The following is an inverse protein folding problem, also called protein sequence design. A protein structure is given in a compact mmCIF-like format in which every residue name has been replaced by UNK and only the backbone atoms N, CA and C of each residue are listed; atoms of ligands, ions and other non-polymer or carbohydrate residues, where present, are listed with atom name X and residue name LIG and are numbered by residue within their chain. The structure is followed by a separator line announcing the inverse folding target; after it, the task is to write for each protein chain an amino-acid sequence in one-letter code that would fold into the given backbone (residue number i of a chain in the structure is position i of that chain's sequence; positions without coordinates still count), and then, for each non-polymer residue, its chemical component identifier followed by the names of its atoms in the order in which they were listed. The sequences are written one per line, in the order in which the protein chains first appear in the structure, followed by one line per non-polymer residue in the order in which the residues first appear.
data_IF_520811125922
#
_entry.id   IF_520811125922
#
_cell.length_a   1.000
_cell.length_b   1.000
_cell.length_c   1.000
_cell.angle_alpha   90.00
_cell.angle_beta   90.00
_cell.angle_gamma   90.00
#
_symmetry.space_group_name_H-M   'P 1'
#
loop_
_entity.id
_entity.type
_entity.pdbx_description
1 polymer ?
#
# COMPACT_ATOMS: atom_id res chain seq x y z
N UNK A 1 8.75 0.40 -17.77
CA UNK A 1 8.73 2.03 -18.06
C UNK A 1 9.85 1.79 -19.62
N UNK A 2 10.52 0.86 -19.65
CA UNK A 2 11.42 1.00 -21.06
C UNK A 2 10.40 1.38 -22.60
N UNK A 3 9.40 0.03 -22.49
CA UNK A 3 8.89 -0.24 -23.22
C UNK A 3 7.30 1.19 -23.67
N UNK A 4 7.06 1.44 -22.59
CA UNK A 4 6.44 2.97 -22.60
C UNK A 4 6.94 4.12 -22.77
N UNK A 5 8.08 4.71 -22.36
CA UNK A 5 8.69 5.44 -23.40
C UNK A 5 9.31 5.54 -24.42
N UNK A 6 9.82 3.94 -25.00
CA UNK A 6 9.85 4.49 -26.64
C UNK A 6 9.02 4.28 -27.53
N UNK A 7 7.22 3.53 -26.80
CA UNK A 7 6.08 3.91 -27.32
C UNK A 7 5.48 5.03 -27.44
N UNK A 8 6.49 6.17 -26.52
CA UNK A 8 6.40 7.86 -26.45
C UNK A 8 6.82 8.56 -27.39
N UNK A 9 8.01 7.59 -28.07
CA UNK A 9 9.03 8.06 -29.26
C UNK A 9 10.01 8.31 -28.67
N UNK A 10 10.67 8.16 -27.13
CA UNK A 10 12.05 8.30 -26.29
C UNK A 10 13.25 6.96 -27.63
N UNK A 11 14.00 7.31 -28.34
CA UNK A 11 14.73 6.89 -29.00
C UNK A 11 15.28 5.35 -28.06
N UNK A 12 14.95 4.04 -28.96
CA UNK A 12 15.29 2.88 -28.10
C UNK A 12 17.12 2.92 -27.41
N UNK A 13 18.06 3.24 -27.75
CA UNK A 13 19.53 3.25 -27.25
C UNK A 13 19.21 4.15 -26.29
N UNK A 14 18.90 5.15 -26.45
CA UNK A 14 19.06 6.27 -25.18
C UNK A 14 18.12 5.62 -24.06
N UNK A 15 16.78 5.38 -24.62
CA UNK A 15 15.80 4.42 -23.51
C UNK A 15 16.83 3.47 -22.64
N UNK A 16 18.02 2.28 -23.59
CA UNK A 16 18.64 1.23 -22.85
C UNK A 16 19.53 2.04 -22.39
N UNK A 17 20.17 3.47 -22.60
CA UNK A 17 21.36 4.00 -21.72
C UNK A 17 20.25 4.45 -20.38
N UNK A 18 19.52 4.71 -20.22
CA UNK A 18 18.78 5.31 -19.30
C UNK A 18 18.52 4.22 -18.18
N UNK A 19 18.64 3.01 -18.55
CA UNK A 19 18.50 2.24 -17.54
C UNK A 19 19.13 0.98 -17.37
N UNK A 20 20.56 1.47 -17.84
CA UNK A 20 21.68 0.22 -17.78
C UNK A 20 22.73 1.62 -17.41
N UNK A 21 23.82 1.94 -18.50
CA UNK A 21 24.85 2.77 -18.26
C UNK A 21 24.78 4.33 -17.20
N UNK A 22 23.70 4.40 -17.56
CA UNK A 22 23.39 6.02 -16.54
C UNK A 22 23.16 5.58 -15.06
N UNK A 23 22.25 4.83 -14.57
CA UNK A 23 21.97 4.22 -13.63
C UNK A 23 23.99 3.90 -12.65
N UNK A 24 24.49 2.66 -13.90
CA UNK A 24 25.65 2.70 -13.20
C UNK A 24 26.37 3.36 -12.46
N UNK A 25 26.94 4.32 -13.59
CA UNK A 25 27.75 5.27 -13.63
C UNK A 25 27.35 6.64 -12.11
N UNK A 26 25.98 6.75 -12.48
CA UNK A 26 25.11 7.45 -11.13
C UNK A 26 25.42 6.63 -9.64
N UNK A 27 25.22 5.62 -9.57
CA UNK A 27 25.49 4.61 -8.63
C UNK A 27 26.89 4.30 -8.27
N UNK A 28 27.93 4.45 -9.41
CA UNK A 28 29.54 4.02 -8.63
C UNK A 28 29.08 3.18 -9.09
N UNK A 29 28.63 1.98 -9.61
CA UNK A 29 29.01 0.84 -9.87
C UNK A 29 29.75 0.41 -11.04
N UNK A 30 31.10 0.61 -10.71
CA UNK A 30 32.40 -0.01 -11.60
C UNK A 30 31.86 -1.44 -12.02
N UNK A 31 32.24 -1.40 -13.50
CA UNK A 31 32.16 -2.56 -14.19
C UNK A 31 30.78 -3.24 -14.53
N UNK A 32 29.61 -2.36 -14.31
CA UNK A 32 28.45 -2.52 -14.87
C UNK A 32 27.74 -1.99 -15.59
N UNK A 33 26.63 -2.29 -16.50
CA UNK A 33 25.65 -1.30 -17.44
C UNK A 33 26.23 -1.12 -19.18
N UNK A 34 27.33 -1.94 -19.32
CA UNK A 34 27.76 -1.51 -20.82
C UNK A 34 28.30 -3.04 -20.64
N UNK A 35 28.30 -3.46 -22.31
CA UNK A 35 28.91 -4.60 -22.93
C UNK A 35 30.29 -4.36 -23.49
N UNK A 36 31.02 -4.74 -22.14
CA UNK A 36 32.64 -4.58 -22.98
C UNK A 36 33.22 -5.70 -22.21
N UNK A 37 35.03 -5.54 -22.67
CA UNK A 37 35.88 -6.38 -21.77
C UNK A 37 36.04 -5.67 -20.77
N UNK A 38 36.11 -6.91 -19.55
CA UNK A 38 35.94 -6.69 -18.01
C UNK A 38 34.61 -6.16 -17.54
N UNK A 39 33.76 -6.08 -17.75
CA UNK A 39 32.11 -6.01 -17.33
C UNK A 39 31.69 -7.26 -17.05
N UNK A 40 30.84 -6.63 -16.14
CA UNK A 40 29.87 -8.14 -15.65
C UNK A 40 29.08 -8.80 -16.96
N UNK A 41 28.61 -9.92 -17.16
CA UNK A 41 28.30 -10.71 -18.12
C UNK A 41 26.76 -10.30 -17.54
N UNK A 42 25.70 -9.72 -17.29
CA UNK A 42 24.82 -9.56 -17.02
C UNK A 42 23.97 -8.87 -18.25
N UNK A 43 23.39 -9.56 -18.81
CA UNK A 43 22.87 -9.45 -20.38
C UNK A 43 21.60 -9.85 -20.34
N UNK A 44 21.25 -9.05 -21.29
CA UNK A 44 19.80 -9.43 -21.94
C UNK A 44 19.34 -9.29 -22.92
N UNK A 45 19.45 -10.71 -24.12
CA UNK A 45 19.00 -10.61 -25.54
C UNK A 45 17.74 -10.47 -25.50
N UNK A 46 17.41 -9.33 -26.43
CA UNK A 46 16.07 -8.50 -26.56
C UNK A 46 15.49 -9.05 -28.16
N UNK A 47 14.31 -9.65 -27.98
CA UNK A 47 13.73 -9.93 -29.50
C UNK A 47 13.25 -8.97 -30.16
N UNK A 48 13.40 -7.65 -30.04
CA UNK A 48 13.16 -6.57 -30.63
C UNK A 48 13.51 -5.21 -29.73
N UNK A 49 13.63 -3.84 -29.98
CA UNK A 49 13.82 -2.66 -29.32
C UNK A 49 12.64 -2.10 -29.03
N UNK A 50 11.33 -2.40 -29.97
CA UNK A 50 9.62 -2.18 -29.55
C UNK A 50 9.07 -2.58 -28.41
N UNK A 51 9.34 -4.00 -28.48
CA UNK A 51 8.24 -4.67 -27.43
C UNK A 51 9.39 -5.16 -25.91
N UNK A 52 10.50 -5.33 -26.56
CA UNK A 52 11.61 -5.15 -25.27
C UNK A 52 11.50 -6.56 -24.74
N UNK A 53 10.65 -7.97 -25.57
CA UNK A 53 10.80 -9.24 -24.87
C UNK A 53 12.00 -9.46 -24.95
N UNK A 54 12.31 -10.39 -23.22
CA UNK A 54 13.44 -10.84 -23.14
C UNK A 54 13.52 -12.27 -23.77
N UNK A 55 14.42 -12.79 -25.00
CA UNK A 55 14.73 -14.17 -25.10
C UNK A 55 15.30 -14.78 -23.76
N UNK A 56 16.87 -14.47 -23.81
CA UNK A 56 17.51 -15.02 -23.02
C UNK A 56 18.05 -13.70 -22.03
N UNK A 57 18.19 -14.32 -20.38
CA UNK A 57 18.91 -13.53 -19.35
C UNK A 57 20.31 -14.13 -19.13
N UNK A 58 20.96 -13.31 -19.36
CA UNK A 58 22.52 -13.60 -18.48
C UNK A 58 22.83 -13.13 -17.15
N UNK A 59 23.27 -13.90 -16.15
CA UNK A 59 23.66 -13.09 -14.74
C UNK A 59 24.86 -13.61 -14.65
N UNK A 60 26.08 -12.58 -14.59
CA UNK A 60 27.75 -12.93 -14.62
C UNK A 60 27.89 -14.18 -15.73
N UNK A 61 27.40 -13.92 -16.39
CA UNK A 61 27.97 -15.00 -17.57
C UNK A 61 27.02 -16.31 -17.58
N UNK A 62 26.16 -16.73 -16.83
CA UNK A 62 24.77 -17.69 -16.31
C UNK A 62 24.06 -17.28 -16.99
N UNK A 63 23.25 -18.31 -18.11
CA UNK A 63 22.19 -18.49 -18.58
C UNK A 63 20.73 -18.96 -17.37
N UNK A 64 20.38 -17.45 -16.90
CA UNK A 64 19.20 -17.96 -15.86
C UNK A 64 17.90 -17.90 -16.76
N UNK A 65 17.29 -17.48 -17.44
CA UNK A 65 16.35 -17.42 -18.21
C UNK A 65 16.03 -17.78 -19.37
N UNK A 66 15.24 -18.54 -20.07
CA UNK A 66 15.02 -18.43 -21.43
C UNK A 66 13.52 -18.73 -22.13
N UNK A 67 13.23 -17.69 -22.98
CA UNK A 67 11.73 -17.28 -23.37
C UNK A 67 10.82 -17.09 -21.81
N UNK A 68 11.13 -16.21 -21.06
CA UNK A 68 10.07 -15.52 -20.08
C UNK A 68 10.58 -16.55 -19.40
N UNK A 69 11.08 -17.73 -19.16
CA UNK A 69 11.03 -18.96 -17.95
C UNK A 69 12.30 -18.97 -16.99
N UNK A 70 12.28 -18.59 -15.55
CA UNK A 70 13.37 -19.43 -15.15
C UNK A 70 13.88 -20.84 -15.14
N UNK A 71 15.55 -20.61 -15.36
CA UNK A 71 16.08 -22.15 -15.72
C UNK A 71 16.76 -22.30 -14.41
N UNK A 72 16.36 -21.86 -13.44
CA UNK A 72 17.43 -21.77 -11.89
C UNK A 72 15.81 -21.47 -10.94
N UNK A 73 15.92 -22.43 -10.30
CA UNK A 73 14.94 -21.90 -8.96
C UNK A 73 15.72 -21.14 -7.94
N UNK A 74 14.54 -19.91 -7.75
CA UNK A 74 15.10 -19.23 -6.63
C UNK A 74 14.82 -19.65 -5.32
N UNK A 75 15.36 -20.04 -4.00
CA UNK A 75 15.10 -20.19 -3.20
C UNK A 75 14.52 -19.21 -2.44
N UNK A 76 13.52 -19.10 -1.79
CA UNK A 76 12.84 -18.04 -0.63
C UNK A 76 13.85 -18.48 0.50
N UNK A 77 14.01 -16.73 1.32
CA UNK A 77 14.58 -17.04 2.53
C UNK A 77 13.70 -16.91 3.51
N UNK A 78 13.19 -18.04 4.38
CA UNK A 78 12.33 -17.31 5.37
C UNK A 78 12.98 -17.32 6.90
N UNK A 79 12.47 -15.95 7.24
CA UNK A 79 13.40 -15.42 8.43
C UNK A 79 11.88 -15.17 9.50
N UNK A 80 12.06 -15.83 10.22
CA UNK A 80 11.18 -16.23 11.78
C UNK A 80 10.72 -14.47 12.15
N UNK A 81 12.01 -13.94 12.62
CA UNK A 81 11.95 -12.38 12.94
C UNK A 81 10.70 -11.73 12.09
N UNK A 82 10.31 -11.66 10.74
CA UNK A 82 9.85 -10.94 9.86
C UNK A 82 7.93 -11.77 9.97
N UNK A 83 7.63 -12.73 9.77
CA UNK A 83 6.67 -13.29 9.92
C UNK A 83 5.37 -13.32 11.18
N UNK A 84 5.46 -12.35 12.10
CA UNK A 84 4.75 -12.07 13.37
C UNK A 84 5.16 -10.67 13.57
N UNK A 85 4.75 -9.79 12.43
CA UNK A 85 5.01 -8.28 12.79
C UNK A 85 3.61 -7.33 13.15
N UNK A 86 2.47 -8.72 12.80
CA UNK A 86 1.28 -7.33 13.70
C UNK A 86 1.13 -7.84 15.02
N UNK A 87 1.04 -6.44 16.07
CA UNK A 87 0.59 -7.12 17.55
C UNK A 87 -0.29 -6.19 17.58
N UNK A 88 -1.34 -6.37 18.08
CA UNK A 88 -2.76 -5.43 18.20
C UNK A 88 -2.97 -5.39 19.85
N UNK A 89 -2.93 -4.31 20.26
CA UNK A 89 -3.02 -4.44 21.38
C UNK A 89 -4.55 -4.91 22.06
N UNK A 90 -4.15 -5.60 23.27
CA UNK A 90 -5.57 -6.59 23.53
C UNK A 90 -6.36 -5.64 24.47
N UNK A 91 -6.59 -4.38 24.38
CA UNK A 91 -7.75 -3.34 24.73
C UNK A 91 -8.28 -2.55 23.45
N UNK A 92 -7.83 -2.92 22.21
CA UNK A 92 -7.77 -2.38 21.05
C UNK A 92 -9.62 -1.53 21.02
N UNK A 93 -10.31 -2.84 21.71
CA UNK A 93 -11.98 -2.44 21.72
C UNK A 93 -12.44 -1.39 22.53
N UNK A 94 -11.47 -1.17 23.34
CA UNK A 94 -11.75 -0.14 24.51
C UNK A 94 -11.43 1.29 23.90
N UNK A 95 -10.36 1.18 23.12
CA UNK A 95 -9.71 2.34 22.28
C UNK A 95 -10.82 3.01 21.08
N UNK A 96 -11.73 1.95 20.53
CA UNK A 96 -12.64 2.36 19.23
C UNK A 96 -13.85 3.43 19.31
N UNK A 97 -13.79 4.21 20.71
CA UNK A 97 -14.80 5.11 20.99
C UNK A 97 -14.65 6.42 20.21
N UNK A 98 -15.80 6.67 19.40
CA UNK A 98 -15.32 7.51 18.69
C UNK A 98 -17.04 8.93 19.07
N UNK A 99 -16.14 9.87 19.24
CA UNK A 99 -17.23 11.45 19.56
C UNK A 99 -17.98 11.33 18.55
N UNK A 100 -19.57 10.86 18.63
CA UNK A 100 -20.12 11.12 17.29
C UNK A 100 -21.30 12.19 17.17
N UNK A 101 -20.70 13.35 17.81
CA UNK A 101 -21.47 14.68 18.41
C UNK A 101 -21.22 16.09 17.59
N UNK A 102 -21.66 16.55 17.29
CA UNK A 102 -21.66 18.10 16.76
C UNK A 102 -20.31 18.06 15.15
N UNK A 103 -19.49 19.30 15.08
CA UNK A 103 -18.56 19.01 14.15
C UNK A 103 -17.29 18.46 14.33
N UNK A 104 -16.57 17.71 13.50
CA UNK A 104 -15.56 17.46 13.77
C UNK A 104 -15.01 17.13 12.13
N UNK A 105 -13.09 17.25 12.41
CA UNK A 105 -12.71 17.34 10.73
C UNK A 105 -12.40 15.64 10.76
N UNK A 106 -12.93 15.82 9.35
CA UNK A 106 -12.51 14.61 8.23
C UNK A 106 -11.42 15.12 7.15
N UNK A 107 -10.67 13.95 7.22
CA UNK A 107 -9.68 14.18 6.17
C UNK A 107 -10.23 13.49 4.78
N UNK A 108 -10.62 14.69 3.55
CA UNK A 108 -10.90 14.65 2.15
C UNK A 108 -10.32 14.12 1.41
N UNK A 109 -10.75 12.87 0.78
CA UNK A 109 -9.77 12.34 -0.25
C UNK A 109 -10.38 12.39 -1.72
N UNK A 110 -9.31 12.89 -2.53
CA UNK A 110 -9.64 12.47 -3.79
C UNK A 110 -9.45 11.35 -4.67
N UNK A 111 -10.00 11.21 -5.59
CA UNK A 111 -9.84 9.46 -6.26
C UNK A 111 -8.83 9.45 -7.01
N UNK A 112 -7.90 10.49 -7.79
CA UNK A 112 -7.14 10.54 -8.48
C UNK A 112 -5.87 10.96 -8.17
N UNK A 113 -5.71 11.54 -6.66
CA UNK A 113 -4.38 11.89 -6.57
C UNK A 113 -4.08 11.63 -4.71
N UNK A 114 -2.83 11.75 -4.34
CA UNK A 114 -2.81 11.98 -3.19
C UNK A 114 -2.95 12.84 -2.27
N UNK A 115 -3.14 13.96 -2.22
CA UNK A 115 -3.17 15.24 -1.35
C UNK A 115 -4.95 14.87 -0.97
N UNK A 116 -4.66 15.54 0.18
CA UNK A 116 -5.94 15.60 1.19
C UNK A 116 -6.03 16.88 1.47
N UNK A 117 -7.60 17.03 2.04
CA UNK A 117 -7.89 18.47 2.79
C UNK A 117 -8.66 18.75 3.67
N UNK A 118 -8.76 19.44 4.67
CA UNK A 118 -9.88 19.05 5.78
C UNK A 118 -10.77 19.63 5.48
N UNK A 119 -11.70 19.08 5.92
CA UNK A 119 -13.62 19.15 5.47
C UNK A 119 -14.15 19.24 7.17
N UNK A 120 -14.68 19.91 7.55
CA UNK A 120 -15.29 20.34 8.38
C UNK A 120 -17.14 19.38 8.50
N UNK A 121 -17.15 18.80 9.09
CA UNK A 121 -18.45 18.13 8.77
C UNK A 121 -19.59 17.67 10.50
N UNK A 122 -20.83 18.30 10.03
CA UNK A 122 -21.60 17.64 11.47
C UNK A 122 -21.68 16.32 11.22
N UNK A 123 -21.26 15.56 12.23
CA UNK A 123 -21.82 13.88 12.20
C UNK A 123 -22.75 13.63 11.81
N UNK A 124 -23.71 13.97 13.06
CA UNK A 124 -25.05 14.11 13.31
C UNK A 124 -25.91 14.19 11.70
N UNK A 125 -25.78 15.25 10.65
CA UNK A 125 -26.37 15.67 9.41
C UNK A 125 -25.38 14.35 8.50
N UNK A 126 -24.53 13.77 8.86
CA UNK A 126 -24.11 13.16 7.74
C UNK A 126 -23.97 11.40 8.08
N UNK A 127 -24.60 11.20 8.92
CA UNK A 127 -25.03 9.37 9.31
C UNK A 127 -25.90 8.86 8.03
N UNK A 128 -26.09 9.66 7.32
CA UNK A 128 -26.92 8.67 5.56
C UNK A 128 -25.56 9.08 4.21
N UNK A 129 -24.67 9.21 4.64
CA UNK A 129 -23.75 8.97 3.33
C UNK A 129 -22.34 10.11 3.64
N UNK A 130 -21.33 9.60 3.34
CA UNK A 130 -20.10 10.46 2.66
C UNK A 130 -19.21 10.22 3.88
N UNK A 131 -19.23 9.88 4.88
CA UNK A 131 -17.72 10.11 6.16
C UNK A 131 -18.10 8.54 6.27
N UNK A 132 -17.11 8.29 6.66
CA UNK A 132 -16.38 6.83 7.10
C UNK A 132 -15.40 7.07 8.48
N UNK A 133 -15.61 6.45 9.14
CA UNK A 133 -14.43 6.21 10.13
C UNK A 133 -13.00 5.62 9.46
N UNK A 134 -11.76 6.08 10.36
CA UNK A 134 -10.59 6.08 10.16
C UNK A 134 -10.12 5.61 11.58
N UNK A 135 -9.04 4.26 11.52
CA UNK A 135 -8.20 4.45 12.60
C UNK A 135 -6.55 4.14 12.11
N UNK A 136 -5.62 4.59 12.85
CA UNK A 136 -4.22 3.75 12.54
C UNK A 136 -3.64 3.35 14.17
N UNK A 137 -3.52 1.96 13.70
CA UNK A 137 -3.07 1.46 15.17
C UNK A 137 -1.68 0.86 15.15
N UNK A 138 -1.19 1.60 16.28
CA UNK A 138 0.29 0.92 16.25
C UNK A 138 0.34 -0.73 16.19
N UNK A 139 1.21 -1.16 15.61
CA UNK A 139 1.45 -2.69 15.60
C UNK A 139 2.10 -3.11 15.58
N UNK A 140 3.48 -2.32 15.84
CA UNK A 140 4.48 -2.90 16.08
C UNK A 140 5.09 -3.20 17.76
N UNK A 141 3.72 -2.87 18.61
CA UNK A 141 3.86 -3.42 19.93
C UNK A 141 4.82 -2.45 20.76
N UNK A 142 5.41 -1.30 20.88
CA UNK A 142 5.93 -0.33 21.43
C UNK A 142 4.92 0.48 22.31
N UNK A 143 3.81 0.64 21.50
CA UNK A 143 3.46 2.14 22.41
C UNK A 143 1.22 1.66 22.69
N UNK A 144 1.22 0.54 21.83
CA UNK A 144 0.24 0.17 21.68
C UNK A 144 -1.04 1.70 21.14
N UNK A 145 -0.73 2.63 20.51
CA UNK A 145 -1.44 3.89 20.21
C UNK A 145 -2.21 3.38 19.86
N UNK A 146 -3.42 4.15 19.10
CA UNK A 146 -4.53 4.34 18.53
C UNK A 146 -5.18 5.65 18.08
N UNK A 147 -4.80 6.21 17.06
CA UNK A 147 -5.14 7.21 15.90
C UNK A 147 -6.67 7.63 15.15
N UNK A 148 -7.40 8.28 15.93
CA UNK A 148 -9.34 7.80 15.49
C UNK A 148 -8.92 9.05 14.38
N UNK A 149 -9.52 8.70 13.55
CA UNK A 149 -10.26 10.35 12.59
C UNK A 149 -11.65 9.55 11.88
N UNK A 150 -11.86 10.57 10.85
CA UNK A 150 -12.89 10.30 9.94
C UNK A 150 -12.43 10.79 8.44
N UNK A 151 -12.91 10.30 7.75
CA UNK A 151 -12.28 9.98 6.24
C UNK A 151 -13.71 10.57 5.07
N UNK A 152 -13.59 11.34 4.31
CA UNK A 152 -14.57 11.49 3.01
C UNK A 152 -13.77 10.87 1.77
N UNK A 153 -14.90 10.51 1.43
CA UNK A 153 -14.52 9.90 -0.22
C UNK A 153 -14.12 8.55 -0.36
N UNK A 154 -14.53 8.03 0.41
CA UNK A 154 -14.40 6.27 0.36
C UNK A 154 -15.61 5.83 0.06
N UNK A 155 -16.76 7.05 0.93
CA UNK A 155 -17.79 5.99 0.65
C UNK A 155 -18.23 5.00 0.78
N UNK A 156 -17.75 4.13 1.51
CA UNK A 156 -18.39 2.78 2.12
C UNK A 156 -19.81 2.71 2.76
N UNK A 157 -20.19 1.90 2.39
CA UNK A 157 -21.93 1.89 2.84
C UNK A 157 -22.03 0.81 3.76
N UNK A 158 -21.04 -0.26 4.08
CA UNK A 158 -20.88 -1.03 5.38
C UNK A 158 -19.76 -1.33 5.01
N UNK A 159 -19.20 -2.35 5.97
CA UNK A 159 -18.07 -3.34 6.32
C UNK A 159 -16.91 -2.13 6.47
N UNK A 160 -15.78 -2.79 6.24
CA UNK A 160 -14.24 -2.04 6.36
C UNK A 160 -13.50 -2.51 5.23
N UNK A 161 -12.26 -1.29 5.43
CA UNK A 161 -10.80 -2.12 4.58
C UNK A 161 -9.50 -1.80 5.24
N UNK A 162 -8.86 -2.36 5.49
CA UNK A 162 -7.85 -2.36 6.45
C UNK A 162 -6.48 -2.96 5.33
N UNK A 163 -5.47 -2.25 6.31
CA UNK A 163 -4.31 -2.67 5.55
C UNK A 163 -3.03 -2.56 6.49
N UNK A 164 -2.10 -2.99 6.53
CA UNK A 164 -0.54 -3.24 7.04
C UNK A 164 0.39 -2.44 6.08
N UNK A 165 0.09 -2.67 5.24
CA UNK A 165 0.73 -1.76 3.69
C UNK A 165 0.26 0.11 4.20
N UNK A 166 0.99 0.78 5.00
CA UNK A 166 0.71 2.04 5.18
C UNK A 166 1.57 3.02 5.38
N UNK A 167 1.93 3.95 4.38
CA UNK A 167 3.24 4.26 4.26
C UNK A 167 3.70 5.25 5.27
N UNK A 168 4.67 5.59 5.90
CA UNK A 168 6.11 5.05 5.67
C UNK A 168 5.96 4.48 7.22
N UNK A 169 5.04 4.53 8.00
CA UNK A 169 4.89 3.80 9.26
C UNK A 169 4.87 2.46 9.78
N UNK A 170 3.92 2.32 8.35
CA UNK A 170 3.40 0.70 8.59
C UNK A 170 2.73 0.56 9.83
N UNK A 171 1.82 1.24 10.05
CA UNK A 171 1.05 0.67 11.10
C UNK A 171 0.00 0.17 10.67
N UNK A 172 -1.11 -0.52 11.23
CA UNK A 172 -2.19 -0.73 10.39
C UNK A 172 -3.12 0.47 10.19
N UNK A 173 -3.74 1.17 8.92
CA UNK A 173 -4.51 1.45 8.62
C UNK A 173 -6.02 0.83 8.03
N UNK A 174 -6.87 1.59 8.57
CA UNK A 174 -8.10 1.43 8.27
C UNK A 174 -9.88 1.86 7.96
N UNK A 175 -9.98 1.98 7.22
CA UNK A 175 -11.60 2.57 7.30
C UNK A 175 -12.62 1.78 7.25
N UNK A 176 -14.13 2.17 7.79
CA UNK A 176 -15.21 1.19 7.75
C UNK A 176 -16.41 2.21 7.91
N UNK A 177 -17.37 1.53 7.64
CA UNK A 177 -18.84 2.33 8.03
C UNK A 177 -18.94 2.41 9.82
N UNK A 178 -18.15 1.64 10.33
CA UNK A 178 -18.74 1.50 12.18
C UNK A 178 -17.27 1.13 12.43
N UNK A 179 -17.12 1.54 13.78
CA UNK A 179 -16.00 0.75 14.59
C UNK A 179 -15.89 -0.46 14.79
N UNK A 180 -17.00 -1.30 14.68
CA UNK A 180 -17.44 -2.73 14.88
C UNK A 180 -16.68 -3.17 13.57
N UNK A 181 -16.97 -2.54 12.68
CA UNK A 181 -16.85 -3.21 10.99
C UNK A 181 -15.49 -3.08 10.88
N UNK A 182 -14.66 -2.14 11.52
CA UNK A 182 -13.27 -2.05 11.38
C UNK A 182 -12.46 -3.15 12.41
N UNK A 183 -12.75 -3.30 13.57
CA UNK A 183 -12.51 -3.90 14.34
C UNK A 183 -12.31 -5.47 14.18
N UNK A 184 -13.35 -5.87 13.39
CA UNK A 184 -13.65 -7.05 12.70
C UNK A 184 -12.06 -7.32 11.37
N UNK A 185 -12.41 -6.67 10.64
CA UNK A 185 -11.09 -6.29 9.75
C UNK A 185 -9.97 -6.42 10.12
N UNK A 186 -9.85 -5.31 11.31
CA UNK A 186 -8.16 -5.39 11.80
C UNK A 186 -7.81 -6.51 12.72
N UNK A 187 -8.76 -7.18 13.45
CA UNK A 187 -8.42 -8.77 14.22
C UNK A 187 -8.07 -9.90 12.89
N UNK A 188 -9.02 -9.55 11.67
CA UNK A 188 -8.35 -10.49 10.50
C UNK A 188 -7.05 -10.26 10.19
N UNK A 189 -6.23 -8.63 9.93
CA UNK A 189 -5.33 -8.85 9.89
C UNK A 189 -4.24 -9.25 11.02
N UNK A 190 -4.43 -9.34 12.55
CA UNK A 190 -3.54 -10.42 13.30
C UNK A 190 -3.67 -11.46 12.63
N UNK A 191 -4.55 -12.36 12.58
CA UNK A 191 -5.04 -13.52 12.40
C UNK A 191 -3.93 -14.34 11.04
N UNK A 192 -4.00 -12.98 10.06
CA UNK A 192 -3.29 -12.97 8.94
C UNK A 192 -1.83 -13.14 9.14
N UNK A 193 -1.02 -12.26 9.70
CA UNK A 193 -0.19 -11.90 10.40
C UNK A 193 0.56 -10.71 9.14
N UNK A 194 -0.65 -10.08 9.13
CA UNK A 194 -1.02 -8.69 7.88
C UNK A 194 -0.92 -9.04 7.01
N UNK A 195 -0.79 -7.59 6.14
CA UNK A 195 -1.77 -8.00 4.96
C UNK A 195 -3.01 -6.76 4.36
N UNK A 196 -3.90 -7.66 3.39
CA UNK A 196 -4.81 -6.36 2.92
C UNK A 196 -6.05 -7.15 3.45
N UNK A 197 -7.13 -6.46 3.94
CA UNK A 197 -8.70 -7.16 4.01
C UNK A 197 -9.65 -6.34 4.23
N UNK A 198 -10.83 -6.95 3.28
CA UNK A 198 -12.00 -6.63 2.82
C UNK A 198 -12.64 -6.98 3.58
N UNK A 199 -13.80 -6.63 4.68
CA UNK A 199 -14.72 -7.11 4.92
C UNK A 199 -16.27 -6.69 4.93
N UNK A 200 -16.93 -6.92 3.89
CA UNK A 200 -18.16 -6.32 3.50
C UNK A 200 -19.44 -6.50 4.44
N UNK A 201 -19.45 -6.98 5.64
CA UNK A 201 -20.64 -6.89 6.42
C UNK A 201 -20.66 -8.48 7.03
N UNK A 202 -20.59 -9.33 5.78
CA UNK A 202 -20.81 -10.66 6.25
C UNK A 202 -19.40 -11.29 6.71
N UNK A 203 -19.07 -11.24 5.21
CA UNK A 203 -17.44 -12.00 4.95
C UNK A 203 -16.32 -11.62 4.87
N UNK A 204 -15.56 -11.67 4.97
CA UNK A 204 -13.99 -11.55 5.15
C UNK A 204 -12.97 -11.98 3.77
N UNK A 205 -12.64 -11.00 2.75
CA UNK A 205 -11.77 -11.26 2.16
C UNK A 205 -10.52 -10.76 2.23
N UNK A 206 -9.21 -11.60 2.33
CA UNK A 206 -7.73 -11.24 2.87
C UNK A 206 -6.85 -11.36 1.66
N UNK A 207 -5.85 -10.74 1.83
CA UNK A 207 -4.58 -10.97 1.06
C UNK A 207 -3.66 -11.14 1.88
N UNK A 208 -3.07 -12.39 2.59
CA UNK A 208 -1.72 -12.83 3.17
C UNK A 208 -0.53 -11.70 2.56
N UNK A 209 -0.18 -11.16 3.69
CA UNK A 209 1.61 -10.53 3.63
C UNK A 209 2.32 -10.67 4.96
N UNK A 210 2.81 -12.01 4.54
CA UNK A 210 3.51 -12.77 6.03
C UNK A 210 4.65 -11.99 6.17
N UNK A 211 5.33 -11.34 5.43
CA UNK A 211 6.76 -11.29 5.44
C UNK A 211 6.32 -9.62 6.05
N UNK A 212 7.07 -9.30 7.38
CA UNK A 212 6.29 -7.80 7.80
C UNK A 212 5.06 -7.15 7.63
N UNK A 213 4.07 -8.35 7.24
CA UNK A 213 2.75 -7.14 6.87
C UNK A 213 3.04 -6.39 5.47
N UNK A 214 3.85 -6.95 4.66
CA UNK A 214 4.29 -6.13 3.44
C UNK A 214 4.33 -7.05 2.23
N UNK A 215 5.08 -7.97 2.34
CA UNK A 215 5.67 -8.89 1.43
C UNK A 215 4.88 -10.23 1.74
N UNK A 216 4.88 -11.52 0.78
CA UNK A 216 3.91 -13.00 0.86
C UNK A 216 5.08 -13.65 0.30
N UNK A 217 5.08 -14.66 0.67
CA UNK A 217 5.61 -15.89 -0.20
C UNK A 217 4.44 -16.50 -1.13
N UNK A 218 3.62 -16.09 -1.17
CA UNK A 218 2.13 -16.38 -2.84
C UNK A 218 3.26 -16.00 -3.98
N UNK A 219 2.47 -17.03 -4.55
CA UNK A 219 2.95 -16.68 -6.27
C UNK A 219 2.27 -15.10 -6.61
N UNK A 220 2.90 -14.26 -7.46
CA UNK A 220 2.21 -13.07 -8.43
C UNK A 220 0.31 -13.48 -8.62
N UNK A 221 0.43 -14.71 -9.22
CA UNK A 221 -0.86 -15.02 -9.62
C UNK A 221 -1.94 -14.94 -8.85
N UNK A 222 -1.70 -15.62 -7.62
CA UNK A 222 -2.57 -15.57 -6.49
C UNK A 222 -2.69 -14.41 -5.55
N UNK A 223 -1.45 -13.44 -5.51
CA UNK A 223 -1.73 -11.93 -5.31
C UNK A 223 -2.71 -11.44 -6.31
N UNK A 224 -2.42 -11.31 -7.84
CA UNK A 224 -3.18 -10.43 -8.32
C UNK A 224 -4.80 -10.98 -8.22
N UNK A 225 -4.60 -12.59 -8.47
CA UNK A 225 -6.33 -12.87 -8.06
C UNK A 225 -6.77 -12.07 -7.26
N UNK A 226 -6.19 -12.02 -5.49
CA UNK A 226 -6.88 -12.22 -4.21
C UNK A 226 -6.91 -9.96 -4.44
N UNK A 227 -5.93 -9.23 -5.03
CA UNK A 227 -6.18 -7.77 -5.11
C UNK A 227 -7.03 -7.96 -5.81
N UNK A 228 -7.54 -8.11 -7.05
CA UNK A 228 -8.80 -8.15 -8.02
C UNK A 228 -9.80 -8.28 -7.44
N UNK A 229 -9.68 -9.27 -6.68
CA UNK A 229 -11.17 -9.35 -5.50
C UNK A 229 -10.92 -8.66 -4.55
N UNK A 230 -10.24 -8.21 -3.61
CA UNK A 230 -10.51 -7.08 -2.63
C UNK A 230 -10.70 -5.56 -3.41
N UNK A 231 -10.33 -5.36 -4.49
CA UNK A 231 -11.01 -4.46 -5.13
C UNK A 231 -12.66 -4.13 -5.66
N UNK A 232 -12.61 -5.39 -6.17
CA UNK A 232 -14.03 -5.52 -6.85
C UNK A 232 -15.06 -5.70 -5.05
N UNK A 233 -14.36 -6.01 -3.69
CA UNK A 233 -15.42 -6.07 -2.89
C UNK A 233 -15.24 -4.31 -2.33
N UNK A 234 -14.11 -3.45 -2.54
CA UNK A 234 -14.49 -2.38 -1.93
C UNK A 234 -15.13 -1.42 -3.18
N UNK A 235 -15.59 -2.19 -4.42
CA UNK A 235 -16.72 -1.14 -5.19
C UNK A 235 -17.96 -1.64 -4.78
N UNK A 236 -18.04 -3.04 -4.58
CA UNK A 236 -19.21 -3.26 -3.95
C UNK A 236 -19.49 -3.19 -2.72
N UNK A 237 -18.97 -2.91 -1.88
CA UNK A 237 -19.68 -2.28 -0.58
C UNK A 237 -19.42 -0.13 -0.81
N UNK A 238 -19.36 0.15 -2.12
CA UNK A 238 -19.41 1.91 -2.43
C UNK A 238 -18.25 2.49 -2.96
N UNK A 239 -17.14 1.90 -2.62
CA UNK A 239 -15.84 2.55 -2.78
C UNK A 239 -15.28 2.70 -4.50
N UNK A 240 -15.20 4.06 -4.91
CA UNK A 240 -15.53 4.33 -5.87
C UNK A 240 -14.19 4.93 -6.56
N UNK A 241 -13.22 4.53 -5.19
CA UNK A 241 -11.74 5.07 -5.61
C UNK A 241 -11.02 4.11 -6.40
N UNK A 242 -10.76 4.33 -7.87
CA UNK A 242 -9.57 3.70 -8.35
C UNK A 242 -8.68 3.02 -7.99
N UNK A 243 -8.14 3.15 -6.39
CA UNK A 243 -7.20 1.92 -5.72
C UNK A 243 -7.38 2.45 -4.33
N UNK A 244 -8.10 1.33 -3.69
CA UNK A 244 -8.97 1.77 -2.52
C UNK A 244 -7.51 1.66 -1.33
N UNK A 245 -7.07 0.62 -1.55
CA UNK A 245 -5.95 0.05 -0.43
C UNK A 245 -4.64 1.07 -0.48
N UNK A 246 -4.76 1.80 -1.79
CA UNK A 246 -3.27 2.43 -2.15
C UNK A 246 -3.70 4.04 -1.41
N UNK A 247 -4.92 4.68 -1.41
CA UNK A 247 -5.24 6.04 -0.97
C UNK A 247 -5.65 5.62 0.30
N UNK A 248 -6.07 4.58 0.69
CA UNK A 248 -5.85 3.83 2.48
C UNK A 248 -4.34 4.09 2.80
N UNK A 249 -3.42 3.76 2.23
CA UNK A 249 -1.99 3.77 2.44
C UNK A 249 -1.32 5.16 2.75
N UNK A 250 -1.99 5.89 1.93
CA UNK A 250 -1.46 7.58 2.33
C UNK A 250 -2.04 8.35 3.11
N UNK A 251 -3.41 7.45 3.64
CA UNK A 251 -4.29 8.45 4.83
C UNK A 251 -2.71 8.95 5.67
N UNK A 252 -2.19 7.52 6.01
CA UNK A 252 -1.27 7.52 7.28
C UNK A 252 0.34 7.96 7.03
N UNK A 253 0.29 8.77 5.92
CA UNK A 253 1.37 8.87 5.72
C UNK A 253 1.55 11.23 6.03
N UNK A 254 2.17 11.11 7.40
CA UNK A 254 2.39 12.61 7.79
C UNK A 254 3.58 13.40 7.01
N UNK A 255 3.42 13.60 5.61
CA UNK A 255 4.97 13.89 5.26
C UNK A 255 3.50 14.73 3.78
N UNK A 256 3.00 14.59 3.56
CA UNK A 256 2.22 15.12 2.51
C UNK A 256 0.83 15.92 2.97
N UNK A 257 0.50 16.86 2.80
CA UNK A 257 -0.16 17.71 2.94
C UNK A 257 -1.68 17.82 2.59
N UNK A 258 -2.89 18.08 3.00
CA UNK A 258 -2.82 18.62 4.44
C UNK A 258 -3.23 18.08 5.38
N UNK A 259 -3.93 17.16 5.58
CA UNK A 259 -4.90 16.31 6.78
C UNK A 259 -4.47 15.00 6.62
N UNK A 260 -3.71 14.24 7.54
CA UNK A 260 -2.99 13.17 7.83
C UNK A 260 -3.98 12.43 9.07
N UNK A 261 -3.62 11.09 9.08
CA UNK A 261 -3.93 9.92 10.04
C UNK A 261 -2.54 9.59 10.81
N UNK A 262 -2.25 9.50 12.19
CA UNK A 262 -0.97 8.40 12.72
C UNK A 262 -1.29 8.25 13.71
N UNK A 263 -0.86 7.14 13.91
CA UNK A 263 -1.33 6.27 15.29
C UNK A 263 -1.67 7.08 16.91
N UNK A 264 -0.94 8.41 16.47
CA UNK A 264 -0.83 9.50 17.93
C UNK A 264 -2.40 10.28 17.17
N UNK A 265 -3.34 9.93 16.35
CA UNK A 265 -4.23 10.90 16.18
C UNK A 265 -4.16 12.01 14.73
N UNK A 266 -4.91 12.85 14.42
CA UNK A 266 -5.42 13.66 13.39
C UNK A 266 -4.10 14.98 13.33
N UNK A 267 -3.30 14.28 12.54
CA UNK A 267 -1.97 15.45 11.97
C UNK A 267 -2.23 16.74 10.78
N UNK A 268 -2.18 18.14 11.26
CA UNK A 268 -2.32 18.83 10.10
C UNK A 268 -0.28 18.93 9.94
N UNK A 269 0.03 18.79 8.69
CA UNK A 269 0.87 18.28 8.23
C UNK A 269 1.90 19.66 7.87
N UNK A 270 0.64 20.83 7.49
CA UNK A 270 1.37 21.98 7.29
C UNK A 270 1.56 23.19 8.54
N UNK A 271 1.07 22.61 9.75
CA UNK A 271 1.06 23.57 10.71
C UNK A 271 1.98 22.14 12.21
N UNK A 272 2.72 21.03 11.65
CA UNK A 272 3.70 20.23 12.49
C UNK A 272 2.68 19.47 13.55
N UNK A 273 1.67 19.38 13.75
CA UNK A 273 0.80 19.31 14.94
C UNK A 273 -0.12 18.44 14.91
N UNK A 274 -0.37 17.96 15.75
CA UNK A 274 -1.53 17.22 15.92
C UNK A 274 -2.86 18.04 16.61
N UNK A 275 -3.91 17.86 15.79
CA UNK A 275 -5.17 18.73 15.85
C UNK A 275 -6.36 17.91 16.46
N UNK A 276 -7.33 18.45 17.48
CA UNK A 276 -8.49 17.73 17.83
C UNK A 276 -9.43 17.36 16.64
N UNK A 277 -9.94 15.87 16.65
CA UNK A 277 -10.71 15.56 16.28
C UNK A 277 -12.34 16.55 16.05
N UNK A 278 -12.12 17.20 17.28
CA UNK A 278 -13.47 18.00 17.18
C UNK A 278 -13.47 19.09 16.99
N UNK A 279 -14.51 20.40 16.69
CA UNK A 279 -13.96 21.34 16.45
C UNK A 279 -15.10 22.43 17.01
#
# INVERSE_FOLDING_TARGET
ALRKAVAWGVDPIEAIKLVTINPALFMGLKNKGALAPSYSADIVVLKDLKNFEAEMVFYKGELCAKNGQMLKKIKARKDKKVLSSVKIPENLANKMEFQEKGKVRAIKIFGDQILTKEEIVDIEKTKNGGINYAVVIERHGKNGNVGKGFVSGFNLRKGALASTVSHDSHNIVAVGKTPEDILKAVKSLEEIGGGIVAFDGVDIYKLPLEVAGLMTFSRIEDVLQNLKLLHRKAEEMGCKLPSPFMTLSFIALPVIPELRLTDKGVVDVNKFCIVPLQV
#
